data_IF_679743237604
#
_entry.id   IF_679743237604
#
_cell.length_a   1.000
_cell.length_b   1.000
_cell.length_c   1.000
_cell.angle_alpha   90.00
_cell.angle_beta   90.00
_cell.angle_gamma   90.00
#
_symmetry.space_group_name_H-M   'P 1'
#
loop_
_entity.id
_entity.type
_entity.pdbx_description
1 polymer ?
#
# COMPACT_ATOMS: atom_id res chain seq x y z
N UNK A 1 -12.12 -81.42 10.25
CA UNK A 1 -11.16 -80.84 9.72
C UNK A 1 -12.33 -80.13 8.53
N UNK A 2 -11.04 -78.54 9.09
CA UNK A 2 -12.16 -77.32 9.22
C UNK A 2 -12.36 -76.60 7.33
N UNK A 3 -13.27 -75.62 6.70
CA UNK A 3 -13.50 -74.55 6.13
C UNK A 3 -13.87 -73.25 6.74
N UNK A 4 -13.75 -72.89 7.73
CA UNK A 4 -14.31 -71.46 8.34
C UNK A 4 -13.64 -70.11 7.07
N UNK A 5 -14.36 -69.62 5.89
CA UNK A 5 -13.98 -68.87 5.29
C UNK A 5 -14.40 -67.50 6.26
N UNK A 6 -13.35 -66.47 6.38
CA UNK A 6 -13.49 -64.90 7.23
C UNK A 6 -14.25 -64.33 6.04
N UNK A 7 -15.38 -63.57 6.37
CA UNK A 7 -16.13 -62.90 5.52
C UNK A 7 -15.05 -61.46 6.37
N UNK A 8 -14.70 -60.59 4.77
CA UNK A 8 -14.16 -59.73 5.46
C UNK A 8 -14.95 -58.29 5.09
N UNK A 9 -15.57 -58.13 6.35
CA UNK A 9 -16.33 -56.14 6.73
C UNK A 9 -15.46 -55.34 5.91
N UNK A 10 -15.59 -54.62 5.22
CA UNK A 10 -14.87 -53.32 4.65
C UNK A 10 -15.51 -52.34 5.75
N UNK A 11 -14.83 -51.68 6.79
CA UNK A 11 -14.91 -51.14 7.21
C UNK A 11 -14.58 -49.18 6.69
N UNK A 12 -16.02 -49.03 5.93
CA UNK A 12 -15.72 -47.76 4.97
C UNK A 12 -15.68 -46.29 6.38
N UNK A 13 -14.40 -45.73 6.76
CA UNK A 13 -14.36 -44.75 7.29
C UNK A 13 -14.24 -43.18 6.40
N UNK A 14 -15.59 -42.77 6.96
CA UNK A 14 -15.83 -41.25 6.49
C UNK A 14 -15.51 -40.36 7.71
N UNK A 15 -13.91 -40.28 6.88
CA UNK A 15 -13.39 -39.07 7.58
C UNK A 15 -14.34 -37.71 7.43
N UNK A 16 -15.22 -37.42 8.12
CA UNK A 16 -15.62 -35.91 8.50
C UNK A 16 -15.06 -35.10 8.39
N UNK A 17 -14.11 -34.25 7.73
CA UNK A 17 -13.32 -33.06 7.43
C UNK A 17 -14.29 -32.29 8.43
N UNK A 18 -13.68 -31.82 9.49
CA UNK A 18 -14.51 -31.10 10.33
C UNK A 18 -13.55 -29.65 9.80
N UNK A 19 -14.44 -28.76 8.85
CA UNK A 19 -13.83 -27.55 8.40
C UNK A 19 -14.38 -26.65 9.58
N UNK A 20 -12.85 -26.29 10.12
CA UNK A 20 -13.70 -25.59 11.20
C UNK A 20 -14.61 -23.92 11.34
N UNK A 21 -15.63 -23.40 11.74
CA UNK A 21 -16.33 -23.12 11.29
C UNK A 21 -15.34 -21.56 11.50
N UNK A 22 -15.08 -20.91 9.75
CA UNK A 22 -14.52 -19.72 9.96
C UNK A 22 -15.51 -18.52 10.12
N UNK A 23 -15.19 -18.23 11.31
CA UNK A 23 -15.98 -16.79 11.65
C UNK A 23 -15.79 -15.70 10.88
N UNK A 24 -16.74 -14.90 10.66
CA UNK A 24 -16.01 -14.30 9.32
C UNK A 24 -15.78 -12.68 10.18
N UNK A 25 -14.59 -12.09 9.57
CA UNK A 25 -13.99 -10.94 10.39
C UNK A 25 -15.05 -9.58 10.47
N UNK A 26 -14.95 -9.49 11.44
CA UNK A 26 -15.73 -8.09 11.39
C UNK A 26 -16.30 -7.06 10.25
N UNK A 27 -15.33 -6.78 9.99
CA UNK A 27 -15.53 -6.48 8.64
C UNK A 27 -16.37 -6.25 7.23
N UNK A 28 -16.18 -8.04 7.49
CA UNK A 28 -16.88 -8.75 6.04
C UNK A 28 -18.21 -7.68 6.08
N UNK A 29 -18.80 -7.60 4.84
CA UNK A 29 -20.19 -7.26 4.32
C UNK A 29 -20.35 -5.30 4.82
N UNK A 30 -19.69 -4.90 5.67
CA UNK A 30 -19.53 -3.44 6.17
C UNK A 30 -19.62 -2.24 4.88
N UNK A 31 -20.20 -1.56 4.85
CA UNK A 31 -19.59 -0.77 4.03
C UNK A 31 -18.61 0.78 5.24
N UNK A 32 -17.51 1.14 3.73
CA UNK A 32 -16.48 1.82 4.79
C UNK A 32 -16.59 3.45 3.44
N UNK A 33 -15.79 3.71 3.69
CA UNK A 33 -14.94 5.15 2.66
C UNK A 33 -13.26 4.36 2.48
N UNK A 34 -12.63 4.26 1.34
CA UNK A 34 -11.24 4.49 1.35
C UNK A 34 -10.81 6.20 1.91
N UNK A 35 -9.64 5.60 2.67
CA UNK A 35 -9.03 6.66 3.66
C UNK A 35 -8.03 8.05 2.58
N UNK A 36 -7.84 6.87 1.25
CA UNK A 36 -7.19 8.11 0.27
C UNK A 36 -7.00 7.17 -0.65
N UNK A 37 -6.66 7.94 -1.67
CA UNK A 37 -6.63 7.66 -2.82
C UNK A 37 -5.62 5.89 -3.96
N UNK A 38 -6.14 5.05 -3.76
CA UNK A 38 -5.82 3.70 -4.23
C UNK A 38 -5.12 3.57 -5.67
N UNK A 39 -4.74 2.98 -6.02
CA UNK A 39 -4.15 2.82 -7.59
C UNK A 39 -4.13 1.24 -8.08
N UNK A 40 -4.15 0.69 -9.14
CA UNK A 40 -4.65 -0.82 -9.34
C UNK A 40 -4.43 -0.97 -11.21
N UNK A 41 -3.22 -1.97 -11.70
CA UNK A 41 -3.25 -2.23 -12.86
C UNK A 41 -4.01 -3.43 -13.53
N UNK A 42 -4.33 -4.04 -11.96
CA UNK A 42 -4.82 -5.26 -12.01
C UNK A 42 -6.27 -5.42 -10.83
N UNK A 43 -6.86 -6.39 -11.29
CA UNK A 43 -7.84 -6.32 -9.67
C UNK A 43 -7.42 -6.79 -8.28
N UNK A 44 -6.26 -6.19 -8.16
CA UNK A 44 -5.17 -6.49 -7.24
C UNK A 44 -4.56 -5.03 -6.77
N UNK A 45 -4.26 -4.61 -5.38
CA UNK A 45 -3.27 -3.84 -5.08
C UNK A 45 -2.95 -3.96 -3.67
N UNK A 46 -1.50 -3.82 -3.89
CA UNK A 46 -0.57 -4.15 -2.43
C UNK A 46 -0.72 -2.98 -1.36
N UNK A 47 0.29 -3.10 -0.35
CA UNK A 47 -0.09 -2.26 0.74
C UNK A 47 1.34 -1.25 0.55
N UNK A 48 2.10 -1.27 -0.94
CA UNK A 48 3.01 -0.49 -1.61
C UNK A 48 2.04 0.87 -1.86
N UNK A 49 0.96 0.27 -2.70
CA UNK A 49 0.17 1.49 -3.65
C UNK A 49 1.02 2.28 -4.73
N UNK A 50 1.60 0.90 -5.55
CA UNK A 50 2.12 2.00 -6.62
C UNK A 50 0.92 3.02 -7.47
N UNK A 51 1.72 4.03 -6.95
CA UNK A 51 1.22 5.29 -7.96
C UNK A 51 0.65 5.18 -9.47
N UNK A 52 0.38 4.16 -10.29
CA UNK A 52 0.00 3.89 -11.48
C UNK A 52 -1.20 3.27 -11.63
N UNK A 53 -1.55 3.34 -12.78
CA UNK A 53 -3.01 2.41 -13.29
C UNK A 53 -4.15 3.49 -13.34
N UNK A 54 -5.49 2.66 -12.76
CA UNK A 54 -6.61 3.45 -12.68
C UNK A 54 -6.50 3.88 -10.87
N UNK A 55 -7.18 4.61 -10.94
CA UNK A 55 -6.95 5.88 -9.47
C UNK A 55 -8.16 5.38 -9.03
N UNK A 56 -8.93 4.41 -8.04
CA UNK A 56 -9.93 5.05 -6.81
C UNK A 56 -9.46 6.09 -6.12
N UNK A 57 -10.45 7.26 -6.41
CA UNK A 57 -10.78 8.19 -5.42
C UNK A 57 -10.87 7.75 -3.79
N UNK A 58 -9.92 8.78 -3.24
CA UNK A 58 -10.49 8.58 -1.83
C UNK A 58 -11.63 9.09 -1.36
N UNK A 59 -11.94 8.69 -0.41
CA UNK A 59 -13.90 8.91 -0.31
C UNK A 59 -14.63 7.98 -0.83
N UNK A 60 -13.75 6.81 -1.88
CA UNK A 60 -14.88 6.23 -2.54
C UNK A 60 -15.55 5.47 -1.83
N UNK A 61 -17.17 5.53 -1.97
CA UNK A 61 -17.66 4.28 -1.19
C UNK A 61 -17.67 3.12 -1.48
N UNK A 62 -17.22 1.71 -0.46
CA UNK A 62 -16.43 0.36 -0.17
C UNK A 62 -17.28 -0.28 -0.03
N UNK A 63 -17.96 -1.38 -0.72
CA UNK A 63 -18.44 -2.28 0.25
C UNK A 63 -17.58 -3.69 0.22
N UNK A 64 -16.88 -4.02 1.88
CA UNK A 64 -15.97 -5.19 2.02
C UNK A 64 -16.86 -6.23 2.23
N UNK A 65 -15.96 -7.05 1.05
CA UNK A 65 -16.55 -8.53 0.89
C UNK A 65 -16.21 -9.77 1.53
N UNK A 66 -15.04 -9.89 1.71
CA UNK A 66 -14.04 -10.51 2.27
C UNK A 66 -12.50 -10.25 2.75
N UNK A 67 -12.43 -10.97 4.30
CA UNK A 67 -11.30 -10.29 4.87
C UNK A 67 -10.54 -11.82 5.34
N UNK A 68 -9.39 -12.44 4.80
CA UNK A 68 -8.47 -13.05 5.22
C UNK A 68 -7.57 -12.40 5.41
N UNK A 69 -6.50 -13.36 5.91
CA UNK A 69 -5.45 -13.54 7.13
C UNK A 69 -4.20 -12.13 6.43
N UNK A 70 -4.38 -11.82 5.37
CA UNK A 70 -3.27 -10.97 4.64
C UNK A 70 -3.86 -10.35 3.51
N UNK A 71 -5.28 -10.50 3.41
CA UNK A 71 -5.92 -9.73 1.95
C UNK A 71 -7.09 -9.30 2.33
N UNK A 72 -8.29 -8.89 1.77
CA UNK A 72 -9.33 -7.85 1.61
C UNK A 72 -10.03 -7.50 0.56
N UNK A 73 -11.19 -8.40 0.25
CA UNK A 73 -11.50 -8.07 -1.01
C UNK A 73 -12.81 -6.98 -1.02
N UNK A 74 -12.84 -6.10 -1.95
CA UNK A 74 -13.83 -5.10 -1.62
C UNK A 74 -14.27 -4.86 -2.66
N UNK A 75 -15.82 -4.18 -2.96
CA UNK A 75 -16.04 -3.42 -4.22
C UNK A 75 -15.83 -1.84 -3.99
N UNK A 76 -15.55 -0.97 -4.45
CA UNK A 76 -15.49 0.59 -4.81
C UNK A 76 -16.25 0.92 -5.45
N UNK A 77 -17.31 1.81 -5.79
CA UNK A 77 -18.20 1.99 -6.30
C UNK A 77 -17.56 2.77 -7.49
N UNK A 78 -18.44 2.22 -9.14
CA UNK A 78 -17.50 2.58 -10.20
C UNK A 78 -16.25 1.32 -10.36
N UNK A 79 -16.14 0.86 -9.60
CA UNK A 79 -14.45 0.01 -9.95
C UNK A 79 -15.12 -1.07 -10.18
N UNK A 80 -14.65 -2.23 -10.45
CA UNK A 80 -14.20 -3.89 -10.50
C UNK A 80 -13.96 -4.46 -8.55
N UNK A 81 -14.40 -5.73 -8.61
CA UNK A 81 -14.14 -5.67 -7.19
C UNK A 81 -11.87 -6.27 -7.38
N UNK A 82 -11.95 -5.04 -6.22
CA UNK A 82 -10.00 -5.59 -6.07
C UNK A 82 -10.02 -6.39 -4.52
N UNK A 83 -8.75 -7.01 -4.84
CA UNK A 83 -7.95 -7.19 -3.79
C UNK A 83 -7.08 -6.59 -3.41
N UNK A 84 -7.04 -6.24 -2.15
CA UNK A 84 -6.18 -5.19 -1.18
C UNK A 84 -4.91 -6.58 -0.47
N UNK A 85 -3.84 -6.57 -0.70
CA UNK A 85 -3.02 -7.40 0.11
C UNK A 85 -1.84 -6.67 0.97
N UNK A 86 -2.18 -7.23 2.17
CA UNK A 86 -0.36 -6.69 3.09
C UNK A 86 0.22 -7.50 2.66
N UNK A 87 1.27 -6.55 2.36
CA UNK A 87 2.41 -7.71 2.21
C UNK A 87 3.66 -6.99 1.98
N UNK A 88 4.22 -6.06 1.67
CA UNK A 88 5.78 -5.80 1.72
C UNK A 88 5.13 -4.74 3.24
N UNK A 89 4.29 -3.99 4.12
CA UNK A 89 4.90 -3.78 5.61
C UNK A 89 3.89 -4.65 6.56
N UNK A 90 4.11 -6.49 6.12
CA UNK A 90 3.68 -7.44 6.55
C UNK A 90 4.08 -7.71 8.09
N UNK A 91 5.36 -7.64 8.11
CA UNK A 91 6.30 -7.18 9.11
C UNK A 91 5.54 -6.56 10.64
N UNK A 92 5.37 -5.19 10.03
CA UNK A 92 4.89 -4.13 11.12
C UNK A 92 3.71 -3.81 11.28
N UNK A 93 2.76 -4.15 10.45
CA UNK A 93 1.61 -4.29 11.00
C UNK A 93 0.75 -5.43 10.81
N UNK A 94 -0.84 -5.41 11.29
CA UNK A 94 -1.35 -6.70 11.82
C UNK A 94 -2.85 -6.18 10.02
N UNK A 95 -3.30 -7.09 10.04
CA UNK A 95 -4.02 -6.74 9.08
C UNK A 95 -5.22 -5.81 9.29
N UNK A 96 -5.36 -6.16 10.48
CA UNK A 96 -6.71 -5.09 11.19
C UNK A 96 -6.11 -3.48 11.34
N UNK A 97 -4.83 -3.53 11.65
CA UNK A 97 -4.40 -2.18 12.14
C UNK A 97 -4.24 -1.39 10.51
N UNK A 98 -3.46 -2.45 9.13
CA UNK A 98 -3.95 -1.82 7.88
C UNK A 98 -5.32 -1.43 7.32
N UNK A 99 -6.36 -2.99 7.62
CA UNK A 99 -7.81 -1.98 7.35
C UNK A 99 -8.52 -0.91 8.19
N UNK A 100 -7.90 -0.59 9.67
CA UNK A 100 -8.38 0.82 9.75
C UNK A 100 -7.71 1.85 9.67
N UNK A 101 -6.58 1.80 8.93
CA UNK A 101 -5.82 2.77 8.02
C UNK A 101 -6.61 3.22 6.30
N UNK A 102 -7.03 1.79 6.02
CA UNK A 102 -7.58 2.24 4.80
C UNK A 102 -8.92 2.40 4.29
N UNK A 103 -9.82 1.64 5.33
CA UNK A 103 -11.03 1.79 5.06
C UNK A 103 -11.95 2.55 6.43
N UNK A 104 -12.15 3.74 6.07
CA UNK A 104 -12.74 4.92 7.18
C UNK A 104 -14.23 4.47 7.64
N UNK A 105 -14.89 4.41 8.67
CA UNK A 105 -16.30 4.44 8.72
C UNK A 105 -17.02 5.40 8.46
N UNK A 106 -16.44 6.78 8.35
CA UNK A 106 -16.45 7.87 8.16
C UNK A 106 -15.81 8.58 6.69
N UNK A 107 -16.46 9.02 6.19
CA UNK A 107 -16.24 10.18 5.19
C UNK A 107 -15.29 10.93 4.93
N UNK A 108 -13.99 11.06 5.15
CA UNK A 108 -12.88 11.62 4.78
C UNK A 108 -12.82 12.95 4.40
N UNK A 109 -13.87 13.04 3.65
CA UNK A 109 -14.39 14.84 2.75
C UNK A 109 -15.03 15.58 4.09
N UNK A 110 -15.27 14.80 5.11
CA UNK A 110 -15.39 15.74 6.41
C UNK A 110 -14.51 16.55 6.92
N UNK A 111 -13.71 15.91 6.60
CA UNK A 111 -12.29 16.74 7.75
C UNK A 111 -11.55 17.54 6.77
N UNK A 112 -11.58 17.54 5.73
CA UNK A 112 -11.29 19.15 4.90
C UNK A 112 -12.01 20.32 5.24
N UNK A 113 -11.09 21.66 5.33
CA UNK A 113 -11.17 22.61 5.97
C UNK A 113 -12.36 23.33 5.13
N UNK A 114 -13.49 23.71 5.45
CA UNK A 114 -14.56 24.59 4.85
C UNK A 114 -13.50 25.59 4.03
N UNK A 115 -14.14 25.97 3.00
CA UNK A 115 -13.60 27.04 2.27
C UNK A 115 -13.23 28.81 2.80
N UNK A 116 -12.32 29.22 3.49
CA UNK A 116 -11.85 30.35 4.28
C UNK A 116 -12.91 31.34 3.45
N UNK A 117 -13.53 32.45 3.90
CA UNK A 117 -14.17 33.65 3.40
C UNK A 117 -12.88 34.51 2.68
N UNK A 118 -11.61 34.70 2.80
CA UNK A 118 -10.33 35.22 2.21
C UNK A 118 -10.29 34.12 1.21
N UNK A 119 -10.34 34.88 0.05
CA UNK A 119 -9.90 34.65 -1.45
C UNK A 119 -8.59 34.01 -1.65
N UNK A 120 -7.93 34.58 -1.14
CA UNK A 120 -6.54 34.01 -1.16
C UNK A 120 -6.08 32.47 -0.50
N UNK A 121 -6.66 32.02 0.67
CA UNK A 121 -6.68 31.42 1.58
C UNK A 121 -7.59 30.14 0.73
N UNK A 122 -8.61 30.74 0.78
CA UNK A 122 -9.88 29.74 -0.37
C UNK A 122 -9.18 29.12 -1.43
N UNK A 123 -8.29 29.79 -2.28
CA UNK A 123 -7.32 29.26 -3.33
C UNK A 123 -6.60 28.20 -3.20
N UNK A 124 -6.00 28.38 -1.93
CA UNK A 124 -4.92 27.46 -1.67
C UNK A 124 -5.70 26.57 -1.32
N UNK A 125 -6.75 26.26 -0.44
CA UNK A 125 -7.67 25.40 0.07
C UNK A 125 -8.14 24.33 -1.03
N UNK A 126 -8.68 25.42 -1.85
CA UNK A 126 -8.71 24.42 -3.19
C UNK A 126 -7.83 23.79 -4.37
N UNK A 127 -6.82 24.32 -4.31
CA UNK A 127 -5.38 23.93 -4.95
C UNK A 127 -5.30 22.82 -4.22
N UNK A 128 -4.92 22.98 -2.75
CA UNK A 128 -4.33 21.73 -1.75
C UNK A 128 -5.67 20.68 -2.27
N UNK A 129 -7.01 20.90 -2.44
CA UNK A 129 -8.17 19.38 -2.64
C UNK A 129 -8.13 18.91 -4.07
N UNK A 130 -7.59 19.64 -5.03
CA UNK A 130 -7.22 19.05 -6.38
C UNK A 130 -6.40 18.14 -6.28
N UNK A 131 -4.98 18.50 -5.88
CA UNK A 131 -3.59 18.28 -5.88
C UNK A 131 -4.31 16.75 -5.06
N UNK A 132 -4.62 16.46 -3.92
CA UNK A 132 -5.25 15.38 -3.16
C UNK A 132 -6.06 14.72 -4.00
N UNK A 133 -6.65 15.62 -4.60
CA UNK A 133 -7.99 14.39 -5.42
C UNK A 133 -7.10 14.07 -7.14
N UNK A 134 -6.03 14.45 -7.26
CA UNK A 134 -5.40 13.90 -8.23
C UNK A 134 -3.75 13.27 -8.18
N UNK A 135 -3.97 12.78 -6.66
CA UNK A 135 -3.10 12.18 -6.23
C UNK A 135 -1.60 12.79 -6.38
N UNK A 136 -1.54 14.29 -6.41
CA UNK A 136 -0.28 14.67 -5.93
C UNK A 136 0.28 15.41 -4.99
N UNK A 137 1.30 15.49 -4.55
CA UNK A 137 1.96 16.13 -3.36
C UNK A 137 3.18 17.46 -3.97
N UNK A 138 2.54 18.68 -3.06
CA UNK A 138 3.93 19.59 -3.20
C UNK A 138 4.32 19.70 -2.05
N UNK A 139 5.53 21.09 -1.53
CA UNK A 139 5.80 21.62 -0.32
C UNK A 139 4.78 22.72 0.19
N UNK A 140 4.39 22.16 1.99
CA UNK A 140 3.28 22.94 2.57
C UNK A 140 2.28 22.29 2.71
N UNK A 141 2.14 21.03 2.21
CA UNK A 141 1.09 19.76 2.60
C UNK A 141 1.25 18.90 3.98
N UNK A 142 0.48 19.12 4.39
CA UNK A 142 0.41 18.19 5.47
C UNK A 142 0.45 16.91 5.65
N UNK A 143 1.04 16.07 6.60
CA UNK A 143 1.40 14.48 6.49
C UNK A 143 0.08 13.99 6.14
N UNK A 144 -1.43 14.72 6.96
CA UNK A 144 -2.82 13.97 6.36
C UNK A 144 -3.22 14.18 5.20
N UNK A 145 -2.69 15.45 4.41
CA UNK A 145 -3.00 15.51 3.11
C UNK A 145 -2.07 14.95 2.12
N UNK A 146 -1.29 14.49 2.50
CA UNK A 146 0.08 13.20 1.93
C UNK A 146 -0.66 11.90 1.73
N UNK A 147 -0.90 11.44 3.23
CA UNK A 147 -1.89 10.04 3.32
C UNK A 147 -3.42 10.00 2.67
N UNK A 148 -4.06 11.11 2.10
CA UNK A 148 -5.07 11.20 1.51
C UNK A 148 -4.86 11.29 -0.35
N UNK A 149 -3.54 11.73 -0.55
CA UNK A 149 -3.28 11.79 -1.84
C UNK A 149 -2.75 10.45 -2.35
N UNK A 150 -1.94 10.11 -1.37
CA UNK A 150 -1.20 9.27 -1.82
C UNK A 150 -1.16 7.34 -1.50
N UNK A 151 -2.27 7.61 0.16
CA UNK A 151 -1.96 6.64 0.70
C UNK A 151 -1.20 6.69 1.62
N UNK A 152 -0.98 5.13 2.79
CA UNK A 152 0.00 4.95 3.46
C UNK A 152 1.35 4.43 2.70
N UNK A 153 2.42 5.17 2.98
CA UNK A 153 3.62 4.75 2.78
C UNK A 153 3.77 3.06 3.27
N UNK A 154 4.69 1.79 2.54
CA UNK A 154 4.84 0.95 2.74
C UNK A 154 5.19 1.14 4.10
N UNK A 155 5.10 0.20 5.29
CA UNK A 155 5.39 0.31 6.21
C UNK A 155 6.89 -0.25 6.74
N UNK A 156 7.48 -1.14 5.99
CA UNK A 156 8.85 -1.65 5.51
C UNK A 156 10.00 -0.62 5.50
N UNK A 157 9.56 0.06 4.56
CA UNK A 157 10.54 1.50 4.14
C UNK A 157 10.27 2.77 5.03
N UNK A 158 9.01 3.02 5.52
CA UNK A 158 8.27 3.74 6.12
C UNK A 158 7.36 3.59 7.83
N UNK A 159 8.48 2.70 8.85
CA UNK A 159 8.24 1.99 9.94
C UNK A 159 6.80 3.00 11.16
N UNK A 160 7.20 4.48 10.79
CA UNK A 160 6.92 5.35 11.83
C UNK A 160 6.49 6.43 10.47
N UNK A 161 4.78 7.08 11.03
CA UNK A 161 4.41 8.07 10.54
C UNK A 161 5.14 9.06 11.00
N UNK A 162 5.33 9.29 11.91
CA UNK A 162 6.53 10.59 12.40
C UNK A 162 7.79 10.52 11.75
N UNK A 163 8.14 10.10 11.23
CA UNK A 163 9.38 10.03 10.43
C UNK A 163 9.69 11.09 9.76
N UNK A 164 10.89 11.74 9.90
CA UNK A 164 10.98 12.91 9.27
C UNK A 164 10.57 13.04 7.71
N UNK A 165 11.27 11.41 7.05
CA UNK A 165 10.76 11.12 5.52
C UNK A 165 9.80 9.86 5.21
N UNK A 166 9.14 9.92 4.46
CA UNK A 166 8.40 8.58 4.17
C UNK A 166 8.97 8.40 2.46
N UNK A 167 8.72 7.08 2.28
CA UNK A 167 9.43 6.44 0.80
C UNK A 167 7.85 6.14 0.60
N UNK A 168 7.81 6.21 -1.09
CA UNK A 168 6.83 5.75 -1.83
C UNK A 168 7.18 5.37 -3.40
N UNK A 169 6.17 4.35 -4.08
CA UNK A 169 6.96 3.97 -5.37
C UNK A 169 5.64 4.34 -6.51
N UNK A 170 6.48 5.43 -6.77
CA UNK A 170 5.82 5.44 -8.09
C UNK A 170 5.38 4.19 -9.35
N UNK A 171 6.70 3.62 -9.63
CA UNK A 171 6.43 2.21 -9.81
C UNK A 171 7.21 1.02 -9.38
N UNK A 172 7.36 -0.53 -9.76
CA UNK A 172 7.89 -0.89 -9.70
C UNK A 172 10.01 -0.69 -10.25
N UNK A 173 10.39 0.08 -8.80
CA UNK A 173 11.93 0.33 -9.26
C UNK A 173 12.02 1.63 -9.38
N UNK A 174 11.22 2.32 -9.71
CA UNK A 174 11.25 4.15 -9.19
C UNK A 174 10.05 4.42 -7.92
N UNK A 175 10.91 4.81 -7.07
CA UNK A 175 10.58 5.50 -5.75
C UNK A 175 11.04 7.20 -5.34
N UNK A 176 10.35 7.56 -4.19
CA UNK A 176 10.47 9.40 -4.48
C UNK A 176 10.18 8.85 -2.49
N UNK A 177 10.80 10.22 -2.00
CA UNK A 177 11.16 10.14 -0.73
C UNK A 177 10.20 11.79 -0.35
N UNK A 178 9.52 11.84 0.17
CA UNK A 178 8.78 13.46 1.01
C UNK A 178 9.56 13.45 2.18
N UNK A 179 9.91 14.29 2.04
CA UNK A 179 11.36 15.02 3.41
C UNK A 179 9.60 16.24 4.35
N UNK A 180 9.75 16.33 5.39
CA UNK A 180 9.05 16.86 6.45
C UNK A 180 9.66 18.00 7.51
N UNK A 181 8.96 19.25 7.27
CA UNK A 181 9.88 19.89 8.72
C UNK A 181 8.46 20.13 9.78
N UNK A 182 8.41 19.93 10.94
CA UNK A 182 7.36 18.91 11.80
C UNK A 182 6.47 18.08 10.82
N UNK A 183 4.86 19.14 10.68
CA UNK A 183 4.26 18.52 9.99
C UNK A 183 3.43 18.79 8.25
N UNK A 184 4.31 19.55 7.79
CA UNK A 184 4.68 20.17 6.70
C UNK A 184 5.66 19.40 5.48
N UNK A 185 5.04 19.01 4.72
CA UNK A 185 6.13 18.93 3.01
C UNK A 185 7.24 19.45 2.77
N UNK A 186 8.74 19.37 3.55
CA UNK A 186 9.21 20.37 3.07
C UNK A 186 10.39 19.89 1.94
N UNK A 187 9.97 18.63 1.31
CA UNK A 187 11.01 18.26 -0.16
C UNK A 187 10.32 16.98 -0.74
N UNK A 188 10.13 17.35 -1.87
CA UNK A 188 10.07 16.07 -2.50
C UNK A 188 10.83 15.82 -3.76
N UNK A 189 11.33 14.40 -3.45
CA UNK A 189 13.03 13.81 -3.97
C UNK A 189 12.48 12.79 -4.58
N UNK A 190 12.53 12.75 -6.33
CA UNK A 190 12.80 11.67 -6.90
C UNK A 190 13.95 11.28 -6.82
N UNK A 191 14.25 9.58 -6.25
CA UNK A 191 15.40 8.67 -6.40
C UNK A 191 15.22 8.58 -7.99
N UNK A 192 16.36 8.60 -8.74
CA UNK A 192 16.24 7.96 -10.02
C UNK A 192 16.32 6.43 -10.20
N UNK A 193 15.91 5.43 -10.94
CA UNK A 193 16.00 4.00 -10.98
C UNK A 193 17.21 3.77 -10.69
N UNK A 194 17.95 2.69 -10.07
CA UNK A 194 18.89 2.87 -9.53
C UNK A 194 20.02 2.33 -11.05
N UNK A 195 20.92 2.75 -11.82
CA UNK A 195 21.55 2.05 -12.85
C UNK A 195 21.91 0.75 -12.57
N UNK A 196 21.65 -0.25 -13.10
CA UNK A 196 21.47 -1.76 -12.87
C UNK A 196 22.93 -1.64 -12.34
N UNK A 197 23.15 -2.57 -11.49
CA UNK A 197 25.18 -3.33 -11.30
C UNK A 197 26.13 -2.94 -12.15
N UNK A 198 26.28 -2.29 -12.84
CA UNK A 198 27.44 -1.97 -13.60
C UNK A 198 28.42 -2.63 -12.87
N UNK A 199 28.79 -3.88 -13.73
CA UNK A 199 30.23 -4.53 -13.32
C UNK A 199 31.17 -3.75 -13.52
N UNK A 200 32.15 -3.08 -11.70
CA UNK A 200 33.23 -2.52 -12.41
C UNK A 200 34.04 -3.84 -12.99
N UNK A 201 34.17 -2.67 -14.17
CA UNK A 201 35.35 -3.58 -15.12
C UNK A 201 36.69 -3.01 -13.94
N UNK A 202 37.35 -3.36 -13.76
CA UNK A 202 38.68 -2.77 -13.14
C UNK A 202 39.65 -2.03 -14.39
N UNK A 203 39.66 -0.46 -13.74
CA UNK A 203 40.41 0.02 -14.66
C UNK A 203 41.72 -0.21 -14.04
N UNK A 204 42.44 -1.23 -15.57
CA UNK A 204 43.90 -1.53 -14.89
C UNK A 204 44.80 -0.26 -14.80
N UNK A 205 45.48 -0.56 -13.70
CA UNK A 205 46.41 0.37 -13.35
C UNK A 205 47.43 0.45 -14.34
N UNK A 206 48.06 1.21 -15.50
CA UNK A 206 49.46 1.01 -15.82
C UNK A 206 50.50 1.69 -14.50
N UNK A 207 50.71 0.80 -14.22
CA UNK A 207 52.44 1.16 -13.29
C UNK A 207 53.57 1.51 -14.09
N UNK A 208 53.86 2.90 -13.98
CA UNK A 208 54.87 3.12 -14.69
C UNK A 208 56.17 2.01 -14.48
N UNK A 209 56.56 1.42 -15.27
CA UNK A 209 57.85 0.78 -14.29
C UNK A 209 59.25 1.89 -15.22
N UNK A 210 60.05 2.60 -13.79
CA UNK A 210 61.41 2.56 -13.83
C UNK A 210 62.32 1.68 -14.25
N UNK A 211 63.17 1.68 -14.94
CA UNK A 211 63.97 1.24 -14.88
C UNK A 211 65.92 2.14 -15.54
N UNK A 212 66.84 2.20 -14.80
CA UNK A 212 67.86 2.81 -15.12
C UNK A 212 69.05 1.93 -16.17
N UNK A 213 69.54 3.22 -16.59
CA UNK A 213 71.39 3.04 -16.56
C UNK A 213 71.83 2.51 -18.48
N UNK A 214 72.17 3.50 -19.13
CA UNK A 214 73.87 3.55 -19.83
C UNK A 214 73.65 4.39 -20.11
#
# INVERSE_FOLDING_TARGET
>A
MPRARLVAAAALALALACREPTVPHPLANQFRYTCCNLHYEKAEITDANYLRGTLIPFGTRVQILEVRKDSVKFKATGHPPITLVLRDGARNLTMDQYLGRVFLAEDPYARFPKLPADGKQAAEVDKTRRMIEEGTVSVGMTRDQVLMALGYPPADRTPSLDAPTWRYWASHGDTFEISFEGDQVSRVSRQPAGRGSGRRWKRGSVTPSSTPSA
#
